data_IF_207395313553
#
_entry.id   IF_207395313553
#
_cell.length_a   1.000
_cell.length_b   1.000
_cell.length_c   1.000
_cell.angle_alpha   90.00
_cell.angle_beta   90.00
_cell.angle_gamma   90.00
#
_symmetry.space_group_name_H-M   'P 1'
#
loop_
_entity.id
_entity.type
_entity.pdbx_description
1 polymer ?
#
# COMPACT_ATOMS: atom_id res chain seq x y z
N UNK A 1 -28.57 2.13 13.51
CA UNK A 1 -29.01 3.25 12.63
C UNK A 1 -28.38 4.28 13.20
N UNK A 2 -27.60 5.15 12.19
CA UNK A 2 -27.10 6.47 12.81
C UNK A 2 -27.50 7.43 12.47
N UNK A 3 -27.60 9.17 13.27
CA UNK A 3 -27.53 10.20 12.65
C UNK A 3 -26.62 10.44 11.88
N UNK A 4 -26.65 11.71 11.10
CA UNK A 4 -25.07 12.71 10.65
C UNK A 4 -24.21 13.25 11.93
N UNK A 5 -25.39 13.65 13.27
CA UNK A 5 -24.48 13.97 14.54
C UNK A 5 -23.85 12.62 14.89
N UNK A 6 -24.00 11.27 15.23
CA UNK A 6 -23.38 10.52 15.40
C UNK A 6 -22.45 9.57 14.65
N UNK A 7 -22.69 9.79 13.19
CA UNK A 7 -21.68 9.93 12.36
C UNK A 7 -19.95 11.06 12.62
N UNK A 8 -20.65 12.07 13.06
CA UNK A 8 -19.99 13.10 13.03
C UNK A 8 -18.91 12.19 13.93
N UNK A 9 -19.42 12.21 15.13
CA UNK A 9 -18.94 11.74 16.50
C UNK A 9 -17.67 10.42 15.98
N UNK A 10 -18.41 9.51 15.28
CA UNK A 10 -17.96 8.22 14.95
C UNK A 10 -16.94 8.39 14.20
N UNK A 11 -16.96 9.23 13.20
CA UNK A 11 -15.43 9.60 12.20
C UNK A 11 -14.60 10.56 12.70
N UNK A 12 -14.81 11.07 13.83
CA UNK A 12 -13.54 12.40 14.21
C UNK A 12 -14.10 13.83 13.57
N UNK A 13 -15.07 13.62 13.00
CA UNK A 13 -15.25 15.31 12.26
C UNK A 13 -15.52 16.37 13.01
N UNK A 14 -15.18 17.88 12.60
CA UNK A 14 -15.42 18.77 12.97
C UNK A 14 -16.73 18.91 13.16
N UNK A 15 -17.09 19.23 11.73
CA UNK A 15 -18.65 19.70 10.96
C UNK A 15 -19.56 18.57 10.50
N UNK A 16 -20.63 18.60 10.64
CA UNK A 16 -22.06 17.77 9.74
C UNK A 16 -21.75 18.09 8.65
N UNK A 17 -21.60 18.91 7.91
CA UNK A 17 -21.32 19.22 6.42
C UNK A 17 -20.26 18.52 5.55
N UNK A 18 -19.27 18.17 6.54
CA UNK A 18 -17.72 17.31 6.62
C UNK A 18 -18.48 15.79 5.82
N UNK A 19 -19.28 15.55 6.97
CA UNK A 19 -20.34 14.17 6.64
C UNK A 19 -21.01 13.94 5.56
N UNK A 20 -21.40 14.99 5.41
CA UNK A 20 -22.33 15.04 4.07
C UNK A 20 -21.50 15.20 3.10
N UNK A 21 -20.37 15.65 3.08
CA UNK A 21 -19.36 15.60 1.60
C UNK A 21 -19.10 13.70 1.82
N UNK A 22 -18.72 13.53 2.38
CA UNK A 22 -18.23 11.85 2.74
C UNK A 22 -19.09 11.32 2.27
N UNK A 23 -20.51 11.43 2.81
CA UNK A 23 -21.94 11.01 2.31
C UNK A 23 -21.80 10.93 0.71
N UNK A 24 -21.70 12.12 0.13
CA UNK A 24 -21.74 12.27 -1.23
C UNK A 24 -20.84 11.53 -2.10
N UNK A 25 -19.36 11.57 -1.24
CA UNK A 25 -18.39 11.27 -2.32
C UNK A 25 -19.07 9.24 -2.42
N UNK A 26 -19.40 8.61 -1.52
CA UNK A 26 -19.75 7.29 -1.80
C UNK A 26 -20.84 7.14 -2.06
N UNK A 27 -22.15 7.94 -2.57
CA UNK A 27 -23.26 7.93 -2.42
C UNK A 27 -23.80 6.68 -3.06
N UNK A 28 -23.78 6.26 -4.04
CA UNK A 28 -23.76 5.25 -5.30
C UNK A 28 -23.83 3.70 -4.14
N UNK A 29 -23.09 3.72 -3.21
CA UNK A 29 -22.29 2.11 -2.69
C UNK A 29 -23.64 2.79 -1.42
N UNK A 30 -23.84 3.77 -0.36
CA UNK A 30 -24.47 4.40 0.72
C UNK A 30 -26.02 4.09 0.25
N UNK A 31 -26.36 4.19 -1.08
CA UNK A 31 -27.76 4.59 -1.53
C UNK A 31 -28.64 2.60 -0.69
N UNK A 32 -28.46 1.63 -0.48
CA UNK A 32 -28.99 0.65 0.01
C UNK A 32 -28.73 1.03 1.94
N UNK A 33 -27.71 1.67 2.43
CA UNK A 33 -27.98 1.60 3.41
C UNK A 33 -28.31 2.80 4.04
N UNK A 34 -28.84 3.43 3.26
CA UNK A 34 -29.34 5.05 3.90
C UNK A 34 -30.97 5.26 3.76
N UNK A 35 -31.73 5.72 4.57
CA UNK A 35 -32.89 6.16 4.77
C UNK A 35 -32.80 7.12 5.62
N UNK A 36 -34.41 7.58 5.89
CA UNK A 36 -34.98 8.75 6.23
C UNK A 36 -35.56 8.72 7.12
N UNK A 37 -35.50 9.18 8.11
CA UNK A 37 -35.77 9.27 9.32
C UNK A 37 -36.77 10.38 9.30
N UNK A 38 -37.68 10.33 10.60
CA UNK A 38 -38.34 11.34 11.59
C UNK A 38 -37.95 12.58 10.98
N UNK A 39 -38.39 13.61 10.47
CA UNK A 39 -38.33 14.97 10.09
C UNK A 39 -36.89 15.10 8.80
N UNK A 40 -37.27 14.40 7.84
CA UNK A 40 -36.03 14.25 6.75
C UNK A 40 -34.85 13.94 6.93
N UNK A 41 -34.23 13.58 8.17
CA UNK A 41 -33.14 13.32 8.68
C UNK A 41 -32.82 12.34 8.08
N UNK A 42 -31.39 11.98 7.32
CA UNK A 42 -30.14 11.10 7.31
C UNK A 42 -30.25 10.05 8.29
N UNK A 43 -30.79 8.69 8.18
CA UNK A 43 -30.08 8.01 8.91
C UNK A 43 -29.26 6.65 7.93
N UNK A 44 -28.10 6.53 8.70
CA UNK A 44 -27.34 5.16 7.71
C UNK A 44 -27.25 4.49 8.76
N UNK A 45 -27.21 2.67 8.24
CA UNK A 45 -27.15 1.54 8.53
C UNK A 45 -25.38 1.98 9.16
N UNK A 46 -25.38 0.25 9.84
CA UNK A 46 -23.88 0.00 10.33
C UNK A 46 -22.94 -0.41 9.43
N UNK A 47 -23.62 -1.10 8.45
CA UNK A 47 -22.90 -1.32 7.44
C UNK A 47 -22.13 0.32 6.52
N UNK A 48 -23.26 0.77 5.96
CA UNK A 48 -22.74 2.33 5.42
C UNK A 48 -22.15 3.52 6.43
N UNK A 49 -21.84 2.85 7.88
CA UNK A 49 -21.03 3.71 8.41
C UNK A 49 -19.22 3.12 8.37
N UNK A 50 -19.43 1.45 8.39
CA UNK A 50 -18.20 0.68 7.94
C UNK A 50 -17.37 1.36 6.45
N UNK A 51 -18.44 1.46 5.64
CA UNK A 51 -17.55 1.92 4.37
C UNK A 51 -17.60 3.51 4.71
N UNK A 52 -17.81 4.42 5.58
CA UNK A 52 -17.88 5.87 5.52
C UNK A 52 -16.10 5.37 6.58
N UNK A 53 -16.16 4.71 7.48
CA UNK A 53 -14.60 4.54 8.81
C UNK A 53 -13.65 4.03 7.15
N UNK A 54 -14.09 3.12 6.61
CA UNK A 54 -12.87 2.74 5.38
C UNK A 54 -12.59 4.51 5.16
N UNK A 55 -13.45 4.93 4.37
CA UNK A 55 -13.69 5.98 3.56
C UNK A 55 -12.54 6.98 3.71
N UNK A 56 -12.67 7.19 5.83
CA UNK A 56 -11.82 7.86 6.30
C UNK A 56 -10.45 7.77 6.62
N UNK A 57 -10.58 6.32 6.78
CA UNK A 57 -9.23 5.48 7.12
C UNK A 57 -8.23 6.37 6.10
N UNK A 58 -8.74 5.89 4.76
CA UNK A 58 -7.81 6.03 3.33
C UNK A 58 -7.83 7.51 3.68
N UNK A 59 -8.31 8.41 3.46
CA UNK A 59 -8.22 9.88 3.67
C UNK A 59 -7.14 10.22 4.48
N UNK A 60 -7.20 9.90 6.04
CA UNK A 60 -6.33 10.14 6.78
C UNK A 60 -4.84 9.33 6.74
N UNK A 61 -4.62 8.46 5.42
CA UNK A 61 -3.74 8.03 4.91
C UNK A 61 -2.77 8.80 3.94
N UNK A 62 -3.22 9.73 3.93
CA UNK A 62 -2.71 10.87 2.63
C UNK A 62 -3.49 11.16 1.46
N UNK A 63 -4.34 10.63 1.30
CA UNK A 63 -5.32 10.29 -0.25
C UNK A 63 -6.19 11.17 -0.11
N UNK A 64 -6.53 11.74 -1.53
CA UNK A 64 -7.50 12.57 -1.76
C UNK A 64 -8.67 11.79 -1.90
N UNK A 65 -9.75 12.71 -1.49
CA UNK A 65 -11.22 12.24 -1.26
C UNK A 65 -11.81 11.50 -2.81
N UNK A 66 -11.46 11.53 -3.77
CA UNK A 66 -11.77 10.81 -4.75
C UNK A 66 -10.66 9.69 -5.41
N UNK A 67 -9.69 9.67 -4.66
CA UNK A 67 -8.90 8.29 -4.89
C UNK A 67 -9.45 7.19 -3.69
N UNK A 68 -9.85 7.34 -2.77
CA UNK A 68 -10.26 7.12 -1.30
C UNK A 68 -11.64 6.49 -1.27
N UNK A 69 -12.52 7.19 -2.47
CA UNK A 69 -13.64 6.71 -2.61
C UNK A 69 -13.32 5.44 -3.63
N UNK A 70 -12.73 5.86 -4.64
CA UNK A 70 -12.38 4.64 -5.66
C UNK A 70 -12.01 3.44 -5.27
N UNK A 71 -11.14 3.42 -4.28
CA UNK A 71 -10.68 2.94 -3.84
C UNK A 71 -11.64 1.66 -2.60
N UNK A 72 -12.45 2.32 -2.13
CA UNK A 72 -13.84 1.99 -1.38
C UNK A 72 -14.56 1.02 -2.02
N UNK A 73 -14.80 1.66 -3.55
CA UNK A 73 -16.10 1.20 -4.30
C UNK A 73 -14.88 0.30 -4.91
N UNK A 74 -13.93 0.22 -5.26
CA UNK A 74 -13.12 -1.11 -5.92
C UNK A 74 -13.05 -2.53 -4.91
N UNK A 75 -12.82 -2.10 -3.54
CA UNK A 75 -13.27 -3.02 -2.54
C UNK A 75 -14.85 -3.85 -2.29
N UNK A 76 -15.92 -2.60 -2.77
CA UNK A 76 -16.79 -3.01 -2.11
C UNK A 76 -17.39 -4.01 -3.45
N UNK A 77 -16.86 -3.98 -4.61
CA UNK A 77 -17.12 -4.93 -5.67
C UNK A 77 -16.26 -6.54 -5.78
N UNK A 78 -15.50 -6.27 -5.10
CA UNK A 78 -14.37 -7.57 -4.87
C UNK A 78 -15.44 -8.18 -3.72
N UNK A 79 -15.87 -7.47 -2.49
CA UNK A 79 -16.64 -8.06 -1.02
C UNK A 79 -18.20 -8.94 -1.98
N UNK A 80 -18.93 -7.83 -3.21
CA UNK A 80 -19.73 -8.75 -3.85
C UNK A 80 -19.53 -9.86 -4.21
N UNK A 81 -18.54 -10.19 -5.22
CA UNK A 81 -17.98 -11.48 -5.96
C UNK A 81 -17.60 -12.45 -4.71
N UNK A 82 -17.18 -12.09 -3.84
CA UNK A 82 -16.99 -12.91 -2.83
C UNK A 82 -17.81 -13.78 -1.74
N UNK A 83 -19.05 -13.29 -1.60
CA UNK A 83 -20.27 -14.31 -1.31
C UNK A 83 -20.49 -15.41 -1.92
N UNK A 84 -20.06 -15.51 -3.53
CA UNK A 84 -20.30 -16.28 -4.42
C UNK A 84 -18.30 -16.61 -4.61
N UNK A 85 -17.61 -17.06 -4.00
CA UNK A 85 -16.36 -17.54 -3.80
C UNK A 85 -15.61 -18.21 -3.19
N UNK A 86 -16.05 -18.22 -1.79
CA UNK A 86 -15.33 -18.44 -0.56
C UNK A 86 -15.31 -20.11 -0.81
N UNK A 87 -15.47 -20.87 -1.42
CA UNK A 87 -14.71 -22.19 -1.75
C UNK A 87 -13.61 -22.11 -2.70
N UNK A 88 -13.27 -21.16 -3.73
CA UNK A 88 -12.01 -21.00 -4.42
C UNK A 88 -10.90 -20.32 -3.83
N UNK A 89 -11.56 -19.71 -3.35
CA UNK A 89 -9.95 -18.80 -2.54
C UNK A 89 -9.44 -19.19 -1.49
N UNK A 90 -10.05 -20.09 -0.76
CA UNK A 90 -8.94 -20.70 0.71
C UNK A 90 -7.87 -21.45 -0.07
N UNK A 91 -8.29 -22.19 -1.13
CA UNK A 91 -7.00 -22.93 -2.47
C UNK A 91 -6.50 -22.02 -2.99
N UNK A 92 -6.87 -20.88 -3.49
CA UNK A 92 -5.82 -19.73 -4.09
C UNK A 92 -4.90 -19.10 -3.15
N UNK A 93 -5.45 -18.39 -1.97
CA UNK A 93 -4.54 -18.37 -1.22
C UNK A 93 -3.50 -18.61 -0.18
N UNK A 94 -3.96 -19.65 -0.29
CA UNK A 94 -2.90 -20.94 0.10
C UNK A 94 -1.63 -21.20 -0.86
N UNK A 95 -1.67 -20.99 -1.91
CA UNK A 95 -0.65 -21.14 -3.29
C UNK A 95 -0.37 -19.71 -3.44
N UNK A 96 -1.43 -18.45 -3.22
CA UNK A 96 -0.13 -17.28 -2.80
C UNK A 96 0.95 -16.88 -1.72
N UNK A 97 -0.08 -17.52 -0.72
CA UNK A 97 1.26 -17.46 0.73
C UNK A 97 2.74 -17.95 0.18
N UNK A 98 2.33 -19.41 -0.20
CA UNK A 98 3.27 -20.16 -0.58
C UNK A 98 4.78 -19.51 -1.55
N UNK A 99 3.63 -19.09 -2.55
CA UNK A 99 4.46 -17.83 -3.82
C UNK A 99 5.25 -16.65 -2.87
N UNK A 100 4.80 -16.16 -1.90
CA UNK A 100 5.35 -15.35 -0.87
C UNK A 100 6.32 -15.19 0.08
N UNK A 101 6.18 -16.67 0.54
CA UNK A 101 6.89 -17.42 1.15
C UNK A 101 8.27 -17.72 0.88
N UNK A 102 8.32 -17.95 -0.69
CA UNK A 102 9.36 -18.12 -1.45
C UNK A 102 9.72 -17.12 -2.06
N UNK A 103 9.07 -16.49 -2.39
CA UNK A 103 9.69 -14.89 -2.83
C UNK A 103 10.71 -13.95 -1.62
N UNK A 104 9.96 -14.36 -0.45
CA UNK A 104 10.74 -13.80 0.67
C UNK A 104 12.08 -14.87 0.89
N UNK A 105 11.74 -16.02 0.79
CA UNK A 105 13.03 -16.53 0.99
C UNK A 105 14.50 -16.49 -0.18
N UNK A 106 13.91 -16.33 -1.24
CA UNK A 106 14.48 -15.98 -2.56
C UNK A 106 15.26 -14.10 -1.97
N UNK A 107 14.46 -13.24 -1.81
CA UNK A 107 15.01 -12.30 -1.35
C UNK A 107 16.04 -12.52 -0.27
N UNK A 108 15.75 -13.03 1.09
CA UNK A 108 16.70 -13.38 2.02
C UNK A 108 18.25 -14.10 1.31
N UNK A 109 17.91 -15.27 1.14
CA UNK A 109 19.01 -15.60 -0.01
C UNK A 109 20.18 -14.30 -1.01
N UNK A 110 19.26 -13.64 -1.31
CA UNK A 110 20.30 -12.62 -2.66
C UNK A 110 21.13 -11.28 -2.07
N UNK A 111 20.18 -11.27 0.07
CA UNK A 111 21.09 -9.97 0.51
C UNK A 111 22.03 -10.73 1.13
N UNK A 112 21.77 -11.72 1.72
CA UNK A 112 23.05 -12.96 2.31
C UNK A 112 23.88 -13.01 0.81
N UNK A 113 23.89 -13.29 -0.24
CA UNK A 113 24.95 -13.32 -0.90
C UNK A 113 25.66 -11.69 -1.67
N UNK A 114 24.58 -10.96 -1.64
CA UNK A 114 25.00 -9.70 -1.46
C UNK A 114 25.93 -9.12 -0.42
N UNK A 115 25.71 -9.76 0.88
CA UNK A 115 26.36 -9.16 2.29
C UNK A 115 27.88 -9.90 1.94
N UNK A 116 27.72 -11.28 1.41
CA UNK A 116 29.14 -11.95 1.71
C UNK A 116 29.90 -11.13 0.49
N UNK A 117 29.15 -10.92 -0.42
CA UNK A 117 30.40 -10.21 -2.05
C UNK A 117 30.71 -8.70 -1.61
N UNK A 118 30.12 -8.10 -0.62
CA UNK A 118 30.58 -6.63 0.17
C UNK A 118 31.67 -7.16 1.17
N UNK A 119 31.15 -7.72 1.72
CA UNK A 119 32.38 -8.27 2.51
C UNK A 119 33.88 -8.37 1.87
N UNK A 120 33.98 -9.46 0.96
CA UNK A 120 34.68 -10.07 0.21
C UNK A 120 35.48 -8.85 -0.58
N UNK A 121 34.73 -8.00 -1.22
CA UNK A 121 35.00 -6.56 -1.88
C UNK A 121 35.56 -5.74 -1.19
N UNK A 122 35.12 -5.42 0.12
CA UNK A 122 35.65 -4.56 1.18
C UNK A 122 37.38 -5.16 1.79
N UNK A 123 37.16 -6.44 1.77
CA UNK A 123 38.59 -7.34 2.45
C UNK A 123 39.55 -7.08 1.11
N UNK A 124 39.20 -7.29 0.77
CA UNK A 124 40.01 -6.95 -1.31
C UNK A 124 40.81 -5.35 -1.28
N UNK A 125 39.66 -4.97 -1.08
CA UNK A 125 40.03 -3.34 -0.89
C UNK A 125 41.20 -2.81 -0.37
N UNK A 126 40.92 -3.60 1.43
CA UNK A 126 41.67 -3.13 2.37
C UNK A 126 43.09 -4.04 2.46
N UNK A 127 42.99 -5.14 1.47
CA UNK A 127 44.11 -5.78 1.47
C UNK A 127 44.78 -4.99 0.22
N UNK A 128 44.63 -4.19 -0.95
CA UNK A 128 45.66 -3.31 -1.51
C UNK A 128 45.57 -4.15 -2.79
N UNK A 129 44.99 -4.79 -2.87
CA UNK A 129 45.14 -5.84 -4.51
C UNK A 129 44.98 -5.16 -5.81
N UNK A 130 44.07 -4.49 -5.50
CA UNK A 130 43.20 -3.47 -7.00
C UNK A 130 44.30 -2.31 -7.05
N UNK A 131 44.85 -1.44 -6.01
CA UNK A 131 45.40 -0.16 -6.25
C UNK A 131 46.59 0.10 -6.64
N UNK A 132 47.80 -1.07 -6.81
CA UNK A 132 48.79 -1.30 -7.04
C UNK A 132 49.16 -1.25 -8.55
N UNK A 133 47.94 -2.70 -8.93
CA UNK A 133 47.81 -3.26 -10.30
C UNK A 133 47.61 -2.00 -10.73
N UNK A 134 46.37 -1.21 -10.89
CA UNK A 134 45.78 -0.34 -11.35
C UNK A 134 46.30 1.01 -11.74
N UNK A 135 47.51 1.51 -10.44
CA UNK A 135 48.18 2.51 -11.13
C UNK A 135 49.61 2.08 -11.97
N UNK A 136 50.32 0.93 -11.23
CA UNK A 136 51.12 0.08 -12.58
C UNK A 136 50.64 0.47 -13.71
N UNK A 137 49.70 0.27 -14.14
CA UNK A 137 49.06 0.13 -15.24
C UNK A 137 48.84 1.64 -15.87
N UNK A 138 48.40 2.52 -15.53
CA UNK A 138 48.00 4.17 -15.07
C UNK A 138 49.26 4.26 -15.47
N UNK A 139 50.37 3.99 -14.91
CA UNK A 139 51.82 4.86 -15.02
C UNK A 139 52.59 4.37 -16.56
N UNK A 140 52.04 3.41 -16.67
CA UNK A 140 52.86 2.34 -18.28
C UNK A 140 52.26 3.67 -19.31
N UNK A 141 50.61 3.69 -19.09
CA UNK A 141 49.84 4.19 -19.96
C UNK A 141 50.27 5.50 -20.40
N UNK A 142 50.22 6.43 -19.30
CA UNK A 142 50.87 7.70 -19.13
C UNK A 142 52.80 7.94 -19.45
N UNK A 143 53.56 7.71 -19.19
CA UNK A 143 54.57 7.26 -19.99
C UNK A 143 54.77 6.57 -21.94
N UNK A 144 53.93 6.31 -22.15
CA UNK A 144 53.31 5.84 -23.46
C UNK A 144 52.58 7.21 -23.74
N UNK A 145 52.08 8.27 -23.13
CA UNK A 145 51.49 9.39 -24.15
C UNK A 145 52.73 10.66 -24.01
N UNK A 146 53.67 10.58 -23.18
CA UNK A 146 54.25 11.44 -23.08
C UNK A 146 55.66 11.82 -24.09
N UNK A 147 55.70 10.32 -24.38
CA UNK A 147 56.99 10.01 -25.18
C UNK A 147 56.97 9.95 -26.81
N UNK A 148 55.78 10.71 -27.72
CA UNK A 148 55.14 10.90 -28.90
C UNK A 148 55.29 12.40 -29.40
#
# INVERSE_FOLDING_TARGET
>A
MNTISDLRKALGLATDNQVRNRIEAIKDLLYPHLRRGPNNQILVADTGLTLLRQLQDLHDSGLTMAEASSIVRTSADISALDDTTVSSRLASNQTKQAERDNLIAQMREEIEFLRSRVAYLEERQAAGEGVEGARRWWERLRGEIDGA
#
